data_IF_361899501029
#
_entry.id   IF_361899501029
#
_cell.length_a   1.000
_cell.length_b   1.000
_cell.length_c   1.000
_cell.angle_alpha   90.00
_cell.angle_beta   90.00
_cell.angle_gamma   90.00
#
_symmetry.space_group_name_H-M   'P 1'
#
loop_
_entity.id
_entity.type
_entity.pdbx_description
1 polymer ?
#
# COMPACT_ATOMS: atom_id res chain seq x y z
N UNK A 1 -8.00 -11.17 -10.69
CA UNK A 1 -7.27 -10.93 -9.51
C UNK A 1 -7.17 -9.58 -9.45
N UNK A 2 -8.56 -8.89 -8.46
CA UNK A 2 -9.16 -7.68 -8.54
C UNK A 2 -7.89 -6.65 -8.17
N UNK A 3 -7.90 -5.91 -8.40
CA UNK A 3 -6.70 -4.83 -8.20
C UNK A 3 -6.96 -3.85 -6.72
N UNK A 4 -7.02 -4.33 -5.63
CA UNK A 4 -7.19 -3.83 -4.63
C UNK A 4 -6.55 -2.36 -4.40
N UNK A 5 -7.99 -1.47 -4.26
CA UNK A 5 -7.40 -0.48 -4.32
C UNK A 5 -6.70 0.17 -2.89
N UNK A 6 -5.97 1.38 -2.19
CA UNK A 6 -5.31 1.76 -1.12
C UNK A 6 -6.75 2.17 -0.63
N UNK A 7 -7.16 1.81 0.04
CA UNK A 7 -8.04 2.72 1.09
C UNK A 7 -7.75 1.69 2.53
N UNK A 8 -8.25 2.36 3.79
CA UNK A 8 -8.64 2.01 5.12
C UNK A 8 -9.34 0.83 5.24
N UNK A 9 -10.64 0.27 4.12
CA UNK A 9 -11.58 -0.02 4.21
C UNK A 9 -10.57 -1.44 3.77
N UNK A 10 -9.98 -1.83 2.96
CA UNK A 10 -9.05 -2.67 2.96
C UNK A 10 -7.76 -2.84 2.95
N UNK A 11 -6.93 -1.84 3.98
CA UNK A 11 -5.83 -1.92 5.00
C UNK A 11 -6.51 -2.89 6.51
N UNK A 12 -8.01 -2.35 6.68
CA UNK A 12 -8.51 -3.13 7.82
C UNK A 12 -8.73 -4.75 7.58
N UNK A 13 -9.29 -5.25 6.34
CA UNK A 13 -9.57 -6.29 5.40
C UNK A 13 -7.97 -6.89 5.71
N UNK A 14 -6.87 -6.52 6.12
CA UNK A 14 -5.68 -7.17 6.13
C UNK A 14 -5.25 -7.34 7.07
N UNK A 15 -5.49 -6.27 8.15
CA UNK A 15 -5.07 -6.51 9.64
C UNK A 15 -6.33 -7.85 10.55
N UNK A 16 -7.38 -7.98 10.11
CA UNK A 16 -8.65 -8.65 10.49
C UNK A 16 -7.99 -10.00 10.45
N UNK A 17 -6.97 -10.32 8.92
CA UNK A 17 -6.09 -11.47 8.59
C UNK A 17 -4.88 -11.80 9.39
N UNK A 18 -4.98 -10.61 10.54
CA UNK A 18 -3.38 -10.99 10.87
C UNK A 18 -2.69 -10.51 9.67
N UNK A 19 -2.22 -9.86 8.60
CA UNK A 19 -1.90 -9.80 7.09
C UNK A 19 -1.54 -8.28 7.86
N UNK A 20 -0.29 -7.49 8.42
CA UNK A 20 0.56 -6.35 8.01
C UNK A 20 0.34 -5.96 6.65
N UNK A 21 0.08 -5.04 5.92
CA UNK A 21 0.10 -4.70 4.42
C UNK A 21 0.65 -3.03 4.64
N UNK A 22 1.31 -2.88 3.56
CA UNK A 22 1.41 -1.70 3.28
C UNK A 22 1.80 -1.14 1.81
N UNK A 23 2.02 -0.42 1.29
CA UNK A 23 2.41 0.23 -0.01
C UNK A 23 3.67 0.60 -0.20
N UNK A 24 3.78 0.48 -1.38
CA UNK A 24 5.92 -0.08 -2.00
C UNK A 24 5.52 1.56 -3.62
N UNK A 25 6.14 2.34 -3.30
CA UNK A 25 6.32 3.07 -4.74
C UNK A 25 7.09 2.06 -5.50
N UNK A 26 6.84 1.59 -6.90
CA UNK A 26 7.66 0.78 -8.22
C UNK A 26 8.79 1.98 -8.30
N UNK A 27 8.64 3.12 -8.14
CA UNK A 27 9.76 4.39 -8.90
C UNK A 27 10.75 4.32 -8.15
N UNK A 28 10.78 4.46 -6.67
CA UNK A 28 11.61 4.71 -5.94
C UNK A 28 11.58 3.78 -4.81
N UNK A 29 11.09 2.91 -4.66
CA UNK A 29 10.86 1.50 -3.52
C UNK A 29 10.33 2.61 -1.83
N UNK A 30 10.17 3.73 -1.65
CA UNK A 30 9.41 4.13 -0.37
C UNK A 30 8.68 3.19 0.08
N UNK A 31 8.50 2.80 0.60
CA UNK A 31 7.62 1.92 1.81
C UNK A 31 7.00 2.69 2.79
N UNK A 32 5.73 2.44 2.59
CA UNK A 32 4.53 3.08 3.65
C UNK A 32 3.45 2.27 4.68
N UNK A 33 3.11 2.14 6.30
CA UNK A 33 2.10 1.72 6.75
C UNK A 33 1.66 2.90 7.52
N UNK A 34 0.19 3.20 7.37
CA UNK A 34 -0.91 2.36 6.13
C UNK A 34 -0.25 2.54 5.34
N UNK A 35 -1.28 2.11 4.16
CA UNK A 35 -0.30 2.19 2.52
C UNK A 35 -1.40 3.06 2.18
N UNK A 36 -0.37 3.93 1.33
CA UNK A 36 -0.61 5.44 0.53
C UNK A 36 -1.07 5.07 -1.01
N UNK A 37 -1.72 5.50 -2.05
CA UNK A 37 -1.83 5.50 -3.42
C UNK A 37 -0.82 6.86 -3.85
N UNK A 38 -0.27 7.61 -3.10
CA UNK A 38 0.39 8.59 -4.00
C UNK A 38 1.86 8.14 -2.76
N UNK A 39 3.00 8.76 -3.01
CA UNK A 39 4.18 8.46 -2.63
C UNK A 39 4.66 9.69 -2.82
N UNK A 40 5.10 10.37 -1.44
CA UNK A 40 5.54 11.76 -1.26
C UNK A 40 6.31 11.65 -1.42
N UNK A 41 8.05 10.83 -1.52
CA UNK A 41 9.17 11.13 -1.82
C UNK A 41 9.35 11.65 -3.37
N UNK A 42 8.35 10.96 -4.28
CA UNK A 42 8.61 11.21 -5.76
C UNK A 42 7.10 11.63 -6.52
N UNK A 43 6.23 11.51 -5.43
CA UNK A 43 4.69 12.28 -6.08
C UNK A 43 4.21 11.10 -7.26
N UNK A 44 5.07 9.79 -7.39
CA UNK A 44 4.45 8.89 -8.21
C UNK A 44 3.36 8.40 -7.89
N UNK A 45 2.49 8.26 -8.63
CA UNK A 45 1.21 7.22 -8.48
C UNK A 45 1.27 5.67 -8.54
N UNK A 46 2.33 5.40 -8.67
CA UNK A 46 2.55 3.49 -9.38
C UNK A 46 2.89 2.92 -7.68
N UNK A 47 2.33 2.35 -7.51
CA UNK A 47 2.30 1.78 -6.11
C UNK A 47 1.95 0.31 -6.07
N UNK A 48 2.86 -0.58 -5.04
CA UNK A 48 2.03 -1.83 -5.41
C UNK A 48 1.81 -2.03 -3.52
N UNK A 49 0.92 -3.06 -3.24
CA UNK A 49 0.78 -3.81 -2.17
C UNK A 49 1.91 -4.94 -1.65
N UNK A 50 2.46 -4.50 -0.81
CA UNK A 50 3.63 -5.25 -0.34
C UNK A 50 3.40 -5.62 1.53
N UNK A 51 3.55 -7.24 1.76
CA UNK A 51 4.05 -7.46 2.99
C UNK A 51 5.28 -7.04 3.79
N UNK A 52 4.62 -6.10 5.30
CA UNK A 52 5.49 -5.58 6.09
C UNK A 52 6.21 -6.45 6.81
#
# INVERSE_FOLDING_TARGET
MEEKIFSDIEFNEYLNKEKLMGSKCKKCGTLFTPPRPICIDCYGTDMEWVKM
#
